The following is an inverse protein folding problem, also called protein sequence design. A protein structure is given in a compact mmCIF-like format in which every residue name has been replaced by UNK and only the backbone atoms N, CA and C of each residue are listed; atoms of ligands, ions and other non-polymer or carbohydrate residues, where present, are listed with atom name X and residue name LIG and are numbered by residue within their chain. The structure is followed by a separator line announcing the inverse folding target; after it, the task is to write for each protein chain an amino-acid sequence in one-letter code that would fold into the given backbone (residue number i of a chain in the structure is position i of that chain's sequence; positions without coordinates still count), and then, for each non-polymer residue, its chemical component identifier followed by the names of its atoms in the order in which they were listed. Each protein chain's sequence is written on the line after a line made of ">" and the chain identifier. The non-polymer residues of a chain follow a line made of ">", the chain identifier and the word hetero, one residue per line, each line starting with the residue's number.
data_IF_088297054718
#
_entry.id   IF_088297054718
#
_cell.length_a   1.000
_cell.length_b   1.000
_cell.length_c   1.000
_cell.angle_alpha   90.00
_cell.angle_beta   90.00
_cell.angle_gamma   90.00
#
_symmetry.space_group_name_H-M   'P 1'
#
loop_
_entity.id
_entity.type
_entity.pdbx_description
1 polymer ?
#
# COMPACT_ATOMS: atom_id res chain seq x y z
N UNK A 1 9.53 -9.01 -18.36
CA UNK A 1 8.89 -9.11 -17.42
C UNK A 1 10.42 -7.92 -16.72
N UNK A 2 9.68 -6.63 -16.63
CA UNK A 2 10.83 -5.12 -16.40
C UNK A 2 9.39 -4.58 -14.99
N UNK A 3 10.68 -4.32 -14.29
CA UNK A 3 10.00 -3.22 -12.54
C UNK A 3 10.65 -1.71 -13.36
N UNK A 4 9.55 -1.24 -13.45
CA UNK A 4 10.00 0.42 -13.90
C UNK A 4 9.40 1.06 -13.06
N UNK A 5 10.02 2.86 -13.56
CA UNK A 5 8.65 3.50 -13.23
C UNK A 5 7.49 3.84 -13.77
N UNK A 6 6.75 3.73 -13.28
CA UNK A 6 5.23 4.08 -13.96
C UNK A 6 5.42 4.79 -15.36
N UNK A 7 4.85 5.00 -16.08
CA UNK A 7 4.52 5.60 -17.41
C UNK A 7 3.21 6.25 -17.35
N UNK A 8 2.73 5.14 -17.20
CA UNK A 8 0.68 5.62 -17.29
C UNK A 8 0.49 5.35 -15.74
N UNK A 9 -0.42 6.36 -15.07
CA UNK A 9 -0.37 6.82 -14.13
C UNK A 9 -1.72 6.07 -13.73
N UNK A 10 -2.52 6.38 -14.92
CA UNK A 10 -4.03 6.15 -14.72
C UNK A 10 -4.65 4.70 -14.96
N UNK A 11 -3.54 4.01 -15.29
CA UNK A 11 -3.12 2.48 -15.95
C UNK A 11 -3.19 1.91 -13.79
N UNK A 12 -2.32 2.65 -13.25
CA UNK A 12 -1.91 2.35 -12.09
C UNK A 12 -3.00 2.45 -11.19
N UNK A 13 -3.52 3.73 -10.71
CA UNK A 13 -4.98 3.82 -10.34
C UNK A 13 -5.62 2.74 -10.58
N UNK A 14 -6.27 2.14 -11.64
CA UNK A 14 -7.16 1.69 -12.25
C UNK A 14 -6.87 -0.25 -11.76
N UNK A 15 -5.44 -0.12 -11.52
CA UNK A 15 -5.19 -1.71 -10.74
C UNK A 15 -5.09 -1.73 -9.87
N UNK A 16 -4.62 -0.81 -8.70
CA UNK A 16 -4.92 -0.62 -6.86
C UNK A 16 -6.44 -0.51 -7.34
N UNK A 17 -7.63 0.02 -7.83
CA UNK A 17 -8.68 0.54 -7.39
C UNK A 17 -9.29 -1.02 -7.65
N UNK A 18 -9.06 -1.21 -9.03
CA UNK A 18 -9.96 -2.58 -8.88
C UNK A 18 -9.09 -4.13 -8.06
N UNK A 19 -7.74 -3.82 -7.55
CA UNK A 19 -7.47 -5.03 -6.30
C UNK A 19 -8.05 -5.02 -5.57
N UNK A 20 -8.39 -4.01 -4.89
CA UNK A 20 -8.40 -2.97 -3.57
C UNK A 20 -10.24 -3.08 -3.23
N UNK A 21 -10.83 -3.37 -4.65
CA UNK A 21 -12.33 -2.91 -4.50
C UNK A 21 -12.68 -3.67 -3.04
N UNK A 22 -12.40 -4.89 -3.13
CA UNK A 22 -13.20 -6.00 -2.16
C UNK A 22 -12.36 -6.04 -1.02
N UNK A 23 -11.51 -4.92 -0.94
CA UNK A 23 -10.93 -5.34 0.48
C UNK A 23 -11.70 -5.13 2.12
N UNK A 24 -11.15 -5.90 2.95
CA UNK A 24 -12.23 -5.98 4.03
C UNK A 24 -11.93 -4.41 4.18
N UNK A 25 -11.29 -3.70 4.33
CA UNK A 25 -11.45 -2.03 5.03
C UNK A 25 -12.80 -0.91 3.96
N UNK A 26 -12.43 -1.63 2.80
CA UNK A 26 -12.92 -0.68 1.66
C UNK A 26 -15.00 -1.23 2.05
N UNK A 27 -14.70 -2.89 1.99
CA UNK A 27 -16.25 -3.35 1.94
C UNK A 27 -16.76 -2.75 3.27
N UNK A 28 -16.28 -2.56 4.53
CA UNK A 28 -16.49 -2.21 6.12
C UNK A 28 -16.77 -0.55 5.73
N UNK A 29 -16.21 0.27 5.31
CA UNK A 29 -16.50 1.72 4.99
C UNK A 29 -17.64 1.92 3.78
N UNK A 30 -17.82 1.41 2.32
CA UNK A 30 -18.05 1.63 1.03
C UNK A 30 -19.27 0.67 0.60
N UNK A 31 -20.44 0.27 2.07
CA UNK A 31 -21.10 -0.69 1.76
C UNK A 31 -22.16 -0.93 0.54
N UNK A 32 -22.10 0.00 -0.11
CA UNK A 32 -22.67 0.49 -1.87
C UNK A 32 -21.93 0.01 -2.54
N UNK A 33 -22.35 -1.22 -3.46
CA UNK A 33 -21.09 -1.97 -4.62
C UNK A 33 -21.50 -1.36 -5.53
N UNK A 34 -22.37 -0.30 -5.95
CA UNK A 34 -22.24 0.29 -7.57
C UNK A 34 -21.29 1.81 -7.22
N UNK A 35 -21.14 2.18 -6.13
CA UNK A 35 -20.29 3.85 -6.35
C UNK A 35 -18.75 2.90 -5.53
N UNK A 36 -18.67 1.34 -4.78
CA UNK A 36 -17.30 1.07 -4.09
C UNK A 36 -16.32 1.19 -5.08
N UNK A 37 -16.25 0.98 -6.16
CA UNK A 37 -14.75 1.03 -6.87
C UNK A 37 -14.54 2.85 -7.25
N UNK A 38 -15.65 3.62 -7.71
CA UNK A 38 -15.50 5.19 -7.92
C UNK A 38 -15.07 5.60 -6.32
N UNK A 39 -15.37 5.38 -5.63
CA UNK A 39 -14.33 5.83 -3.82
C UNK A 39 -13.00 5.47 -4.00
N UNK A 40 -12.85 3.73 -3.98
CA UNK A 40 -11.80 3.11 -3.96
C UNK A 40 -10.92 3.92 -5.09
N UNK A 41 -11.45 4.05 -6.25
CA UNK A 41 -10.38 4.94 -7.50
C UNK A 41 -10.02 6.58 -6.96
N UNK A 42 -11.28 7.36 -6.41
CA UNK A 42 -10.62 8.46 -5.49
C UNK A 42 -9.62 8.61 -4.79
N UNK A 43 -9.54 6.97 -3.95
CA UNK A 43 -8.44 7.04 -2.48
C UNK A 43 -7.13 7.10 -3.64
N UNK A 44 -7.06 6.48 -4.26
CA UNK A 44 -5.91 5.70 -5.08
C UNK A 44 -5.43 7.24 -5.71
N UNK A 45 -6.47 7.70 -6.30
CA UNK A 45 -5.94 9.50 -6.91
C UNK A 45 -4.76 10.34 -6.21
N UNK A 46 -5.48 10.12 -5.01
CA UNK A 46 -4.76 10.64 -4.07
C UNK A 46 -3.82 10.34 -3.48
N UNK A 47 -3.38 9.23 -3.38
CA UNK A 47 -2.29 8.77 -3.01
C UNK A 47 -1.39 8.70 -4.24
N UNK A 48 -1.58 8.97 -5.13
CA UNK A 48 -0.62 8.34 -6.45
C UNK A 48 -0.59 10.17 -6.77
N UNK A 49 -1.18 10.99 -7.00
CA UNK A 49 -1.02 12.40 -7.44
C UNK A 49 -0.30 13.19 -5.74
N UNK A 50 -0.80 12.96 -4.85
CA UNK A 50 -0.48 13.66 -3.77
C UNK A 50 0.61 13.57 -2.93
N UNK A 51 -0.05 11.89 -2.51
CA UNK A 51 0.88 11.53 -1.05
C UNK A 51 2.04 11.02 -1.42
N UNK A 52 1.94 10.08 -2.23
CA UNK A 52 3.63 9.85 -2.60
C UNK A 52 4.73 11.27 -3.57
N UNK A 53 3.84 12.09 -4.61
CA UNK A 53 5.24 12.71 -4.39
C UNK A 53 5.56 13.43 -3.56
N UNK A 54 4.46 14.11 -2.71
CA UNK A 54 4.72 15.22 -1.78
C UNK A 54 5.51 14.37 -0.39
N UNK A 55 5.52 13.03 -0.26
CA UNK A 55 6.33 12.75 0.78
C UNK A 55 7.26 11.89 0.36
N UNK A 56 7.31 11.99 -1.42
CA UNK A 56 8.65 10.99 -1.45
C UNK A 56 8.73 9.61 -1.27
N UNK A 57 7.57 9.14 -1.64
CA UNK A 57 7.47 7.38 -2.12
C UNK A 57 7.91 6.86 -3.23
N UNK A 58 8.25 5.92 -3.39
CA UNK A 58 8.45 5.18 -4.87
C UNK A 58 7.14 4.68 -5.17
N UNK A 59 7.23 4.73 -6.64
CA UNK A 59 6.07 3.79 -7.23
C UNK A 59 6.97 3.42 -8.33
N UNK A 60 6.68 1.74 -8.40
CA UNK A 60 7.53 1.30 -9.30
C UNK A 60 5.89 0.51 -10.08
N UNK A 61 6.35 -0.46 -11.33
CA UNK A 61 5.74 -0.89 -12.55
C UNK A 61 5.84 -1.87 -12.34
N UNK A 62 5.57 -3.28 -12.69
CA UNK A 62 5.72 -4.62 -13.14
C UNK A 62 4.69 -4.61 -15.04
N UNK A 63 5.92 -4.56 -15.65
CA UNK A 63 5.41 -4.60 -16.77
C UNK A 63 5.84 -6.10 -17.82
N UNK A 64 4.43 -6.49 -18.65
CA UNK A 64 5.14 -8.07 -19.25
C UNK A 64 4.19 -7.64 -20.93
N UNK A 65 5.37 -7.57 -21.73
CA UNK A 65 4.93 -7.21 -23.23
C UNK A 65 4.40 -5.67 -23.58
N UNK A 66 4.52 -4.69 -23.00
CA UNK A 66 4.47 -3.41 -22.82
C UNK A 66 3.22 -2.80 -21.87
N UNK A 67 2.59 -3.88 -21.16
CA UNK A 67 1.45 -4.47 -20.44
C UNK A 67 1.68 -3.67 -18.94
N UNK A 68 1.33 -2.64 -18.35
CA UNK A 68 1.22 -2.82 -16.50
C UNK A 68 0.44 -4.05 -15.82
N UNK A 69 0.93 -4.63 -15.39
CA UNK A 69 0.00 -5.74 -14.63
C UNK A 69 0.01 -5.72 -12.87
N UNK A 70 1.01 -5.17 -12.21
CA UNK A 70 1.00 -5.00 -11.02
C UNK A 70 1.82 -3.54 -10.86
N UNK A 71 1.64 -3.30 -9.22
CA UNK A 71 2.15 -2.17 -9.17
C UNK A 71 2.42 -2.00 -7.63
N UNK A 72 3.44 -1.24 -6.98
CA UNK A 72 3.97 -1.23 -5.69
C UNK A 72 3.95 0.22 -5.30
N UNK A 73 3.79 1.11 -4.14
CA UNK A 73 4.37 2.38 -3.52
C UNK A 73 4.67 1.44 -1.98
N UNK A 74 6.03 2.44 -1.88
CA UNK A 74 6.74 2.09 -1.06
C UNK A 74 7.90 3.45 -0.02
N UNK A 75 7.91 3.16 0.98
CA UNK A 75 8.81 4.40 1.64
C UNK A 75 10.74 3.74 1.40
N UNK A 76 10.97 4.76 1.68
CA UNK A 76 13.04 4.59 1.95
C UNK A 76 12.88 5.03 3.17
N UNK A 77 13.91 4.95 4.20
CA UNK A 77 14.23 5.52 5.13
C UNK A 77 14.56 7.05 5.01
N UNK A 78 14.26 7.46 4.03
CA UNK A 78 14.73 8.83 3.52
C UNK A 78 13.13 9.53 2.83
N UNK A 79 12.08 8.62 2.73
CA UNK A 79 10.85 8.93 2.76
C UNK A 79 10.08 10.31 3.81
N UNK A 80 9.82 11.17 3.23
CA UNK A 80 9.32 12.03 4.50
C UNK A 80 7.83 11.13 5.52
N UNK A 81 7.95 11.93 6.32
CA UNK A 81 6.89 11.56 7.46
C UNK A 81 5.90 12.41 7.76
N UNK A 82 5.94 13.40 7.63
CA UNK A 82 4.97 14.51 8.18
C UNK A 82 4.36 15.52 7.04
N UNK A 83 3.01 14.90 6.99
CA UNK A 83 2.17 15.41 6.46
C UNK A 83 2.01 17.16 6.22
N UNK A 84 2.20 17.54 5.11
CA UNK A 84 2.34 19.17 4.78
C UNK A 84 1.21 20.00 4.51
N UNK A 85 0.97 21.27 4.79
CA UNK A 85 -0.22 21.72 4.64
C UNK A 85 -1.06 21.32 3.28
N UNK A 86 -0.18 21.42 2.32
CA UNK A 86 -0.77 21.13 1.01
C UNK A 86 -1.56 19.52 0.79
N UNK A 87 -0.80 18.54 1.70
CA UNK A 87 -1.15 17.12 1.90
C UNK A 87 -2.60 17.04 2.59
N UNK A 88 -2.71 18.20 3.86
CA UNK A 88 -3.85 18.42 4.57
C UNK A 88 -5.04 18.55 3.61
N UNK A 89 -4.84 20.07 3.01
CA UNK A 89 -5.42 20.41 1.96
C UNK A 89 -6.34 19.53 1.05
N UNK A 90 -5.42 18.46 0.12
CA UNK A 90 -5.55 18.32 -0.71
C UNK A 90 -6.32 16.59 -0.13
N UNK A 91 -6.20 16.12 1.38
CA UNK A 91 -7.18 15.07 2.11
C UNK A 91 -8.30 15.78 2.30
N UNK A 92 -8.64 16.76 2.38
CA UNK A 92 -9.66 17.31 2.82
C UNK A 92 -10.50 17.28 1.24
N UNK A 93 -10.29 17.80 0.74
CA UNK A 93 -10.60 17.78 -0.75
C UNK A 93 -11.15 16.13 -1.19
N UNK A 94 -10.25 15.12 -0.48
CA UNK A 94 -10.40 13.81 -1.12
C UNK A 94 -11.54 13.41 0.10
N UNK A 95 -11.61 14.16 1.39
CA UNK A 95 -12.55 13.07 1.95
C UNK A 95 -14.03 14.04 1.88
N UNK A 96 -14.55 14.95 0.90
CA UNK A 96 -15.04 15.04 0.47
C UNK A 96 -16.00 14.70 -0.75
N UNK A 97 -15.31 13.67 -1.26
CA UNK A 97 -15.71 12.67 -2.31
C UNK A 97 -15.97 11.57 -1.01
N UNK A 98 -15.17 10.89 -0.27
CA UNK A 98 -15.14 9.32 -0.03
C UNK A 98 -15.71 9.72 1.45
N UNK A 99 -16.07 10.68 1.82
CA UNK A 99 -16.79 11.07 3.33
C UNK A 99 -16.17 10.97 4.39
N UNK A 100 -16.47 11.66 5.53
CA UNK A 100 -16.06 11.97 6.79
C UNK A 100 -15.44 10.87 7.07
N UNK A 101 -16.55 9.22 7.47
CA UNK A 101 -16.50 8.35 7.70
C UNK A 101 -15.02 7.16 7.57
N UNK A 102 -14.82 7.75 5.74
CA UNK A 102 -13.66 7.20 5.40
C UNK A 102 -12.47 8.02 6.21
N UNK A 103 -12.48 9.26 6.33
CA UNK A 103 -11.33 9.35 6.43
C UNK A 103 -11.01 9.60 8.21
N UNK A 104 -11.99 9.18 8.82
CA UNK A 104 -11.51 9.00 10.06
C UNK A 104 -11.08 7.35 10.44
N UNK A 105 -11.54 6.63 9.58
CA UNK A 105 -11.44 5.42 10.01
C UNK A 105 -9.82 5.06 9.44
N UNK A 106 -9.60 5.50 8.11
CA UNK A 106 -8.31 5.42 7.94
C UNK A 106 -7.04 6.08 8.31
N UNK A 107 -7.57 6.90 8.84
CA UNK A 107 -6.83 8.45 9.90
C UNK A 107 -6.23 6.82 11.32
N UNK A 108 -7.49 6.91 12.19
CA UNK A 108 -7.14 5.55 13.00
C UNK A 108 -6.90 4.17 12.71
N UNK A 109 -6.98 3.61 11.75
CA UNK A 109 -6.08 2.90 11.02
C UNK A 109 -4.58 2.90 11.23
N UNK A 110 -4.35 4.16 9.93
CA UNK A 110 -2.83 4.63 10.26
C UNK A 110 -2.30 4.68 11.57
N UNK A 111 -2.43 5.29 12.25
CA UNK A 111 -2.53 5.93 13.76
C UNK A 111 -1.58 4.24 14.68
N UNK A 112 -2.62 2.91 14.31
CA UNK A 112 -2.84 2.11 15.20
C UNK A 112 -1.47 1.47 14.44
N UNK A 113 -1.69 1.41 12.89
CA UNK A 113 -0.04 0.75 11.72
C UNK A 113 1.10 1.15 12.30
N UNK A 114 1.20 2.48 12.58
CA UNK A 114 2.06 3.60 12.47
C UNK A 114 2.72 3.10 14.18
N UNK A 115 1.78 3.30 15.32
CA UNK A 115 2.51 2.68 16.70
C UNK A 115 3.59 1.46 16.85
N UNK A 116 3.21 0.80 15.66
CA UNK A 116 3.71 -1.13 15.76
C UNK A 116 5.01 -1.28 14.74
N UNK A 117 5.11 -0.01 13.98
CA UNK A 117 6.61 0.03 12.90
C UNK A 117 7.63 -0.46 14.00
N UNK A 118 8.52 -1.12 13.36
CA UNK A 118 10.51 -0.14 13.89
C UNK A 118 10.57 0.65 13.77
N UNK A 119 11.46 0.90 15.21
CA UNK A 119 12.05 2.15 15.09
C UNK A 119 13.20 2.55 14.02
N UNK A 120 13.79 1.30 13.68
CA UNK A 120 14.68 1.65 12.99
C UNK A 120 14.50 1.82 11.65
N UNK A 121 15.42 2.22 11.17
CA UNK A 121 14.91 2.76 9.06
C UNK A 121 14.85 1.40 8.59
N UNK A 122 13.98 1.81 8.04
CA UNK A 122 13.19 0.01 7.27
C UNK A 122 12.61 0.80 5.72
N UNK A 123 12.74 -0.30 5.11
CA UNK A 123 11.55 0.28 3.89
C UNK A 123 10.26 -0.34 4.71
N UNK A 124 9.09 0.29 3.77
CA UNK A 124 7.56 0.30 4.52
C UNK A 124 6.72 0.12 2.66
N UNK A 125 6.15 -1.23 2.51
CA UNK A 125 5.37 -1.54 1.81
C UNK A 125 3.70 -0.97 2.23
N UNK A 126 3.80 0.24 1.53
CA UNK A 126 2.43 1.47 1.44
C UNK A 126 1.16 0.50 0.82
N UNK A 127 1.46 -0.17 -0.31
CA UNK A 127 0.37 -0.48 -1.00
C UNK A 127 1.02 -1.35 -2.28
N UNK A 128 0.72 -2.34 -2.51
CA UNK A 128 0.92 -3.58 -3.45
C UNK A 128 -0.26 -4.17 -3.87
N UNK A 129 -0.30 -4.01 -5.65
CA UNK A 129 -1.56 -4.67 -6.17
C UNK A 129 -1.31 -5.44 -7.43
N UNK A 130 -1.78 -6.52 -7.81
CA UNK A 130 -1.80 -6.99 -9.06
C UNK A 130 -3.00 -6.76 -9.86
N UNK A 131 -3.17 -6.21 -11.30
CA UNK A 131 -4.34 -6.67 -11.86
C UNK A 131 -5.37 -8.19 -11.42
N UNK A 132 -6.52 -7.84 -11.51
CA UNK A 132 -7.32 -9.21 -11.29
C UNK A 132 -7.14 -10.31 -12.04
N UNK A 133 -6.91 -10.21 -13.25
CA UNK A 133 -6.41 -11.23 -14.28
C UNK A 133 -5.30 -11.77 -14.29
N UNK A 134 -4.25 -11.10 -13.73
CA UNK A 134 -3.12 -11.41 -13.56
C UNK A 134 -2.57 -11.85 -11.73
N UNK A 135 -3.65 -12.11 -11.26
CA UNK A 135 -3.49 -12.58 -10.02
C UNK A 135 -3.33 -13.94 -9.70
N UNK A 136 -2.54 -14.83 -8.59
CA UNK A 136 -2.22 -16.33 -8.71
C UNK A 136 -0.93 -16.46 -9.47
N UNK A 137 -0.27 -15.84 -10.16
CA UNK A 137 1.03 -15.92 -11.03
C UNK A 137 2.10 -15.79 -10.66
N UNK A 138 2.23 -15.11 -9.46
CA UNK A 138 3.60 -14.74 -8.31
C UNK A 138 3.97 -13.27 -8.60
N UNK A 139 3.70 -12.60 -9.70
CA UNK A 139 4.19 -11.10 -10.03
C UNK A 139 3.81 -10.58 -8.30
N UNK A 140 3.13 -10.72 -7.90
CA UNK A 140 3.01 -9.68 -6.13
C UNK A 140 4.60 -10.17 -5.69
N UNK A 141 4.76 -11.11 -5.70
CA UNK A 141 5.96 -11.74 -5.57
C UNK A 141 7.34 -11.24 -5.52
N UNK A 142 7.33 -11.10 -6.79
CA UNK A 142 8.59 -11.07 -7.65
C UNK A 142 8.64 -9.20 -7.44
N UNK A 143 7.71 -8.48 -6.97
CA UNK A 143 7.40 -7.25 -6.78
C UNK A 143 8.38 -7.10 -5.02
N UNK A 144 7.69 -8.21 -4.06
CA UNK A 144 7.87 -7.98 -3.28
C UNK A 144 9.53 -8.37 -3.02
N UNK A 145 9.74 -9.34 -4.00
CA UNK A 145 11.79 -9.74 -4.04
C UNK A 145 12.37 -8.36 -4.23
N UNK A 146 11.85 -7.83 -5.51
CA UNK A 146 12.57 -6.65 -6.19
C UNK A 146 12.85 -5.61 -5.20
N UNK A 147 11.84 -5.55 -3.57
CA UNK A 147 11.76 -4.40 -2.46
C UNK A 147 12.95 -5.07 -1.61
N UNK A 148 12.85 -6.21 -1.46
CA UNK A 148 14.24 -7.05 -0.86
C UNK A 148 15.33 -6.96 -1.19
N UNK A 149 15.57 -7.06 -2.25
CA UNK A 149 16.74 -6.55 -3.23
C UNK A 149 17.34 -4.87 -2.75
N UNK A 150 15.96 -4.39 -3.12
CA UNK A 150 16.50 -2.88 -2.72
C UNK A 150 16.95 -2.37 -1.34
N UNK A 151 16.26 -2.87 0.12
CA UNK A 151 16.23 -2.94 1.23
C UNK A 151 17.94 -3.96 1.39
N UNK A 152 18.14 -4.90 1.11
CA UNK A 152 19.49 -5.64 1.41
C UNK A 152 20.78 -4.84 1.34
N UNK A 153 20.48 -3.84 -0.09
CA UNK A 153 21.38 -2.97 -0.62
C UNK A 153 21.56 -1.67 -0.05
N UNK A 154 20.42 -1.15 0.58
CA UNK A 154 20.36 0.26 1.20
C UNK A 154 21.30 0.31 2.69
N UNK A 155 21.83 1.22 2.55
CA UNK A 155 23.14 1.19 3.87
C UNK A 155 22.55 1.63 5.16
N UNK A 156 21.03 2.06 5.39
CA UNK A 156 20.15 2.72 6.41
C UNK A 156 19.69 1.53 6.41
N UNK A 157 19.14 0.93 5.42
CA UNK A 157 17.64 0.34 5.98
C UNK A 157 18.07 -1.23 6.81
N UNK A 158 17.55 -1.18 8.00
CA UNK A 158 17.55 -2.89 8.88
C UNK A 158 16.34 -3.82 7.88
N UNK A 159 15.37 -3.95 7.00
CA UNK A 159 14.64 -4.45 7.02
C UNK A 159 13.34 -3.90 5.96
N UNK A 160 12.28 -5.05 5.82
CA UNK A 160 11.19 -4.17 5.08
C UNK A 160 9.86 -4.41 6.11
N UNK A 161 9.10 -3.29 6.39
CA UNK A 161 7.46 -3.56 7.23
C UNK A 161 6.20 -3.95 6.10
N UNK A 162 5.19 -4.01 6.47
CA UNK A 162 4.09 -3.85 5.85
C UNK A 162 3.00 -3.92 6.83
N UNK A 163 1.95 -3.44 6.70
CA UNK A 163 0.51 -4.27 7.45
C UNK A 163 -0.35 -4.47 6.25
N UNK A 164 -1.52 -5.55 7.10
CA UNK A 164 -2.49 -5.98 5.64
C UNK A 164 -3.34 -6.57 7.35
N UNK A 165 -4.98 -6.46 6.11
CA UNK A 165 -5.74 -6.63 7.15
C UNK A 165 -6.18 -7.89 6.52
N UNK A 166 -5.96 -8.24 5.82
CA UNK A 166 -6.23 -9.62 4.89
C UNK A 166 -5.32 -10.73 5.53
N UNK A 167 -6.32 -11.98 6.19
CA UNK A 167 -5.37 -12.81 6.76
C UNK A 167 -4.92 -14.48 5.46
N UNK A 168 -5.36 -13.84 4.75
CA UNK A 168 -5.01 -14.54 3.71
C UNK A 168 -3.27 -14.45 3.47
N UNK A 169 -3.20 -12.99 3.23
CA UNK A 169 -2.11 -12.26 3.14
C UNK A 169 -0.78 -12.41 4.08
N UNK A 170 -1.55 -12.55 5.39
CA UNK A 170 -0.73 -13.20 6.25
C UNK A 170 0.13 -14.47 6.11
N UNK A 171 -0.24 -15.40 5.57
CA UNK A 171 0.05 -16.45 5.47
C UNK A 171 1.23 -16.30 3.98
N UNK A 172 0.95 -16.07 2.89
CA UNK A 172 1.73 -15.16 1.51
C UNK A 172 2.38 -14.94 2.18
N UNK A 173 2.56 -13.72 3.39
CA UNK A 173 3.92 -13.00 3.56
C UNK A 173 4.75 -13.41 4.64
N UNK A 174 4.18 -14.69 5.77
CA UNK A 174 5.10 -15.69 5.96
C UNK A 174 5.75 -16.01 5.18
N UNK A 175 5.24 -17.13 4.09
CA UNK A 175 6.18 -17.89 3.18
C UNK A 175 7.53 -17.14 2.47
N UNK A 176 6.80 -15.53 2.62
CA UNK A 176 7.96 -14.92 2.07
C UNK A 176 9.32 -14.36 3.06
N UNK A 177 9.01 -14.63 4.15
CA UNK A 177 10.13 -14.44 5.20
C UNK A 177 9.27 -13.81 6.38
N UNK A 178 8.35 -13.15 6.30
CA UNK A 178 7.63 -11.88 7.42
C UNK A 178 7.46 -12.39 8.53
N UNK A 179 7.46 -11.87 9.60
CA UNK A 179 6.82 -12.43 10.85
C UNK A 179 6.26 -11.52 11.31
N UNK A 180 5.05 -11.78 12.17
CA UNK A 180 3.99 -11.01 13.00
C UNK A 180 4.68 -10.08 13.72
N UNK A 181 4.43 -9.14 13.88
CA UNK A 181 5.04 -8.29 15.05
C UNK A 181 3.85 -7.96 15.83
N UNK A 182 2.88 -7.67 15.49
CA UNK A 182 1.99 -7.02 16.34
C UNK A 182 0.87 -6.95 15.30
N UNK A 183 -0.54 -7.74 16.22
CA UNK A 183 -1.46 -7.78 15.62
C UNK A 183 -2.57 -7.12 16.34
N UNK A 184 -3.70 -6.57 15.80
CA UNK A 184 -4.51 -5.12 16.47
C UNK A 184 -6.03 -5.18 16.00
N UNK A 185 -6.87 -4.78 16.59
CA UNK A 185 -8.28 -4.84 16.05
C UNK A 185 -8.77 -3.20 15.90
N UNK A 186 -9.41 -3.02 15.00
CA UNK A 186 -10.17 -1.86 13.99
C UNK A 186 -11.59 -2.66 13.90
N UNK A 187 -12.45 -1.83 14.21
CA UNK A 187 -13.68 -2.29 13.63
C UNK A 187 -14.15 -3.56 13.62
N UNK A 188 -13.84 -4.41 14.05
CA UNK A 188 -14.23 -5.65 13.79
C UNK A 188 -13.33 -6.45 12.92
N UNK A 189 -12.52 -5.73 11.96
CA UNK A 189 -11.70 -6.17 11.34
C UNK A 189 -10.01 -6.40 11.75
N UNK A 190 -9.50 -7.32 11.75
CA UNK A 190 -8.11 -7.95 12.21
C UNK A 190 -7.02 -7.19 11.17
N UNK A 191 -6.15 -6.36 12.00
CA UNK A 191 -5.19 -5.77 11.41
C UNK A 191 -3.43 -6.27 12.07
N UNK A 192 -2.46 -6.79 11.12
CA UNK A 192 -1.59 -7.22 11.09
C UNK A 192 -0.24 -6.31 11.10
N UNK A 193 0.61 -6.17 11.71
CA UNK A 193 1.45 -5.84 11.47
C UNK A 193 3.39 -6.78 11.24
N UNK A 194 3.68 -6.41 9.98
CA UNK A 194 4.65 -7.36 9.90
C UNK A 194 6.15 -6.82 9.41
N UNK A 195 7.31 -7.40 10.30
CA UNK A 195 8.63 -7.31 9.20
C UNK A 195 9.57 -8.85 8.84
N UNK A 196 10.14 -8.23 7.61
CA UNK A 196 11.42 -9.02 7.14
C UNK A 196 12.79 -8.44 7.67
N UNK A 197 13.60 -8.62 8.65
CA UNK A 197 14.83 -8.39 8.25
C UNK A 197 15.53 -8.39 6.99
N UNK A 198 16.49 -7.52 7.12
CA UNK A 198 17.59 -7.55 5.98
C UNK A 198 18.89 -8.98 6.58
N UNK A 199 19.08 -9.65 5.59
CA UNK A 199 20.17 -10.65 5.33
C UNK A 199 21.67 -10.19 5.75
#
# INVERSE_FOLDING_TARGET
>A
MFITKIKNIEQAINIFSSAFENDPMHLLIFKDESTRLAMVESIYRFVVYSIAPELNYDIKGLEINNELIAVIIFTTPESKKEWTPVLISEGEKAGRITGERYVTMIREYALKAMRNRPKSPHFYINELAVSPEYQGKGYGKALMKYIENLSNNHSLSTGIALDTSNPENVKMYEHLGYNVTYKFRFHGIKGYSMFKPNH
#
